data_IF_039037360442
#
_entry.id   IF_039037360442
#
_cell.length_a   1.000
_cell.length_b   1.000
_cell.length_c   1.000
_cell.angle_alpha   90.00
_cell.angle_beta   90.00
_cell.angle_gamma   90.00
#
_symmetry.space_group_name_H-M   'P 1'
#
loop_
_entity.id
_entity.type
_entity.pdbx_description
1 polymer ?
#
# COMPACT_ATOMS: atom_id res chain seq x y z
N UNK A 1 11.92 -28.65 -4.58
CA UNK A 1 11.85 -30.06 -5.80
C UNK A 1 12.36 -29.37 -6.62
N UNK A 2 11.77 -28.14 -7.73
CA UNK A 2 12.19 -27.52 -8.93
C UNK A 2 13.66 -27.64 -9.07
N UNK A 3 13.94 -27.28 -8.13
CA UNK A 3 16.17 -26.98 -8.08
C UNK A 3 16.72 -28.06 -8.01
N UNK A 4 16.35 -29.03 -7.23
CA UNK A 4 17.12 -30.29 -6.81
C UNK A 4 16.77 -30.96 -8.43
N UNK A 5 15.37 -31.01 -9.11
CA UNK A 5 15.56 -31.99 -10.00
C UNK A 5 15.90 -31.15 -11.22
N UNK A 6 16.53 -30.24 -11.10
CA UNK A 6 17.13 -29.36 -12.01
C UNK A 6 16.36 -28.75 -13.45
N UNK A 7 14.86 -28.36 -13.00
CA UNK A 7 13.89 -27.80 -13.64
C UNK A 7 14.41 -26.56 -13.80
N UNK A 8 14.31 -25.44 -14.74
CA UNK A 8 14.25 -24.25 -15.06
C UNK A 8 13.59 -23.41 -14.37
N UNK A 9 14.29 -22.05 -13.36
CA UNK A 9 13.26 -21.71 -12.35
C UNK A 9 13.89 -20.44 -12.21
N UNK A 10 12.64 -19.45 -11.79
CA UNK A 10 12.52 -17.86 -11.81
C UNK A 10 12.24 -17.74 -9.99
N UNK A 11 12.72 -16.61 -9.60
CA UNK A 11 11.89 -15.86 -8.46
C UNK A 11 11.82 -14.56 -8.50
N UNK A 12 10.81 -14.42 -7.77
CA UNK A 12 10.51 -12.71 -8.18
C UNK A 12 10.79 -12.54 -6.63
N UNK A 13 11.51 -11.03 -6.29
CA UNK A 13 11.58 -10.39 -5.03
C UNK A 13 10.73 -8.87 -5.40
N UNK A 14 9.63 -8.80 -4.29
CA UNK A 14 9.71 -7.94 -4.28
C UNK A 14 9.75 -6.51 -3.69
N UNK A 15 11.11 -6.63 -2.78
CA UNK A 15 11.61 -5.96 -2.17
C UNK A 15 12.72 -5.51 -2.32
N UNK A 16 13.34 -4.36 -1.98
CA UNK A 16 14.55 -3.73 -2.24
C UNK A 16 16.21 -4.67 -1.66
N UNK A 17 15.53 -5.43 -0.77
CA UNK A 17 16.27 -6.36 -0.14
C UNK A 17 15.99 -8.00 0.08
N UNK A 18 17.01 -8.58 -0.93
CA UNK A 18 16.25 -10.43 -0.42
C UNK A 18 15.65 -11.09 0.30
N UNK A 19 14.38 -11.28 0.57
CA UNK A 19 13.96 -12.05 1.59
C UNK A 19 15.14 -13.20 1.87
N UNK A 20 14.93 -13.97 3.51
CA UNK A 20 15.78 -14.66 3.77
C UNK A 20 15.27 -16.03 2.77
N UNK A 21 14.80 -16.46 2.89
CA UNK A 21 14.13 -17.60 1.44
C UNK A 21 14.60 -17.37 -0.05
N UNK A 22 14.42 -16.18 -0.61
CA UNK A 22 15.01 -16.36 -1.84
C UNK A 22 16.19 -15.60 -1.86
N UNK A 23 17.30 -15.40 -0.75
CA UNK A 23 18.58 -15.32 -0.73
C UNK A 23 19.01 -16.27 -0.74
N UNK A 24 18.47 -17.07 -0.10
CA UNK A 24 18.44 -18.93 0.00
C UNK A 24 18.75 -19.73 -1.57
N UNK A 25 17.59 -19.06 -1.89
CA UNK A 25 17.37 -20.08 -3.49
C UNK A 25 17.83 -19.09 -4.49
N UNK A 26 18.53 -17.80 -4.52
CA UNK A 26 19.21 -17.11 -5.02
C UNK A 26 20.36 -17.65 -6.18
N UNK A 27 21.30 -18.58 -5.46
CA UNK A 27 21.98 -19.58 -6.02
C UNK A 27 21.55 -20.22 -7.00
N UNK A 28 20.68 -20.85 -6.75
CA UNK A 28 20.03 -22.29 -7.42
C UNK A 28 19.65 -22.30 -8.89
N UNK A 29 18.71 -20.63 -8.51
CA UNK A 29 17.75 -20.73 -9.78
C UNK A 29 18.83 -20.08 -11.20
N UNK A 30 17.43 -20.07 -12.19
CA UNK A 30 18.33 -19.74 -13.22
C UNK A 30 18.24 -17.79 -13.30
N UNK A 31 16.87 -17.33 -13.17
CA UNK A 31 16.99 -16.40 -13.13
C UNK A 31 15.99 -15.10 -11.62
N UNK A 32 16.18 -13.93 -11.27
CA UNK A 32 15.48 -13.47 -10.53
C UNK A 32 15.24 -12.35 -11.08
N UNK A 33 13.60 -12.31 -10.74
CA UNK A 33 12.46 -10.83 -11.46
C UNK A 33 12.86 -10.03 -10.17
N UNK A 34 13.23 -9.23 -10.63
CA UNK A 34 13.58 -7.81 -9.44
C UNK A 34 12.63 -6.94 -9.46
N UNK A 35 11.82 -6.01 -8.54
CA UNK A 35 10.42 -5.47 -8.44
C UNK A 35 11.22 -4.09 -8.23
N UNK A 36 12.28 -3.76 -8.15
CA UNK A 36 13.03 -2.31 -7.91
C UNK A 36 14.70 -2.28 -8.52
N UNK A 37 15.15 -0.97 -8.94
CA UNK A 37 16.58 -1.51 -8.71
C UNK A 37 17.52 -1.13 -7.63
N UNK A 38 18.78 -2.10 -7.71
CA UNK A 38 19.57 -1.94 -6.50
C UNK A 38 19.18 -3.03 -5.62
N UNK A 39 18.29 -4.13 -6.20
CA UNK A 39 18.09 -5.02 -5.60
C UNK A 39 19.25 -5.43 -4.49
N UNK A 40 19.42 -5.24 -2.76
CA UNK A 40 20.34 -5.53 -2.34
C UNK A 40 20.73 -7.28 -1.24
N UNK A 41 21.31 -7.47 -0.66
CA UNK A 41 21.06 -9.00 -0.01
C UNK A 41 21.54 -10.11 -0.64
N UNK A 42 21.99 -9.94 -1.97
CA UNK A 42 22.39 -10.80 -2.72
C UNK A 42 22.72 -12.14 -2.10
N UNK A 43 23.63 -12.24 -0.94
CA UNK A 43 24.15 -13.60 -0.33
C UNK A 43 25.01 -14.46 -1.58
N UNK A 44 25.44 -13.76 -2.50
CA UNK A 44 26.31 -14.30 -3.34
C UNK A 44 25.35 -15.04 -4.44
N UNK A 45 24.20 -15.02 -5.07
CA UNK A 45 23.69 -14.66 -6.17
C UNK A 45 24.74 -13.66 -7.33
N UNK A 46 24.77 -14.55 -8.14
CA UNK A 46 25.24 -13.72 -9.51
C UNK A 46 24.40 -12.79 -9.86
N UNK A 47 24.82 -11.24 -10.02
CA UNK A 47 23.76 -10.33 -10.42
C UNK A 47 23.62 -10.61 -11.71
N UNK A 48 23.94 -11.27 -12.31
CA UNK A 48 23.85 -11.08 -13.73
C UNK A 48 22.46 -11.99 -14.04
N UNK A 49 22.27 -12.89 -12.96
CA UNK A 49 20.69 -13.36 -12.99
C UNK A 49 19.73 -12.85 -12.56
N UNK A 50 20.02 -11.10 -12.12
CA UNK A 50 19.01 -10.19 -12.04
C UNK A 50 18.69 -9.26 -13.26
N UNK A 51 16.94 -9.48 -13.41
CA UNK A 51 16.44 -8.74 -14.20
C UNK A 51 14.99 -7.89 -13.54
N UNK A 52 15.47 -6.53 -13.81
CA UNK A 52 14.16 -5.31 -13.13
C UNK A 52 12.91 -5.49 -14.12
N UNK A 53 11.78 -6.28 -13.44
CA UNK A 53 10.91 -6.67 -14.28
C UNK A 53 9.36 -5.60 -13.39
N UNK A 54 9.72 -4.87 -12.66
CA UNK A 54 8.53 -4.51 -11.58
C UNK A 54 7.87 -5.08 -10.69
N UNK A 55 6.81 -4.76 -10.11
CA UNK A 55 5.81 -5.60 -9.64
C UNK A 55 4.85 -5.78 -10.20
N UNK A 56 4.52 -7.07 -10.43
CA UNK A 56 2.77 -7.51 -10.82
C UNK A 56 1.77 -6.23 -10.04
N UNK A 57 1.11 -5.44 -10.87
CA UNK A 57 -0.15 -4.90 -10.12
C UNK A 57 -1.46 -5.17 -10.86
N UNK A 58 -2.32 -5.44 -10.47
CA UNK A 58 -3.93 -6.03 -10.91
C UNK A 58 -3.91 -4.69 -12.56
N UNK A 59 -4.83 -4.97 -13.20
CA UNK A 59 -4.97 -4.31 -14.11
C UNK A 59 -5.98 -3.30 -14.10
N UNK A 60 -6.47 -3.67 -13.27
CA UNK A 60 -7.47 -2.22 -13.02
C UNK A 60 -7.02 -1.00 -11.83
N UNK A 61 -6.30 -1.79 -10.99
CA UNK A 61 -5.33 -0.19 -10.19
C UNK A 61 -4.55 -0.04 -11.64
N UNK A 62 -3.60 -0.51 -12.29
CA UNK A 62 -2.70 0.02 -13.63
C UNK A 62 -3.30 1.13 -14.47
N UNK A 63 -4.81 0.85 -14.71
CA UNK A 63 -5.56 1.82 -15.59
C UNK A 63 -5.57 2.76 -14.69
N UNK A 64 -5.94 2.59 -13.76
CA UNK A 64 -5.96 4.25 -12.78
C UNK A 64 -5.01 5.24 -13.26
N UNK A 65 -3.69 4.84 -13.40
CA UNK A 65 -2.59 5.79 -14.58
C UNK A 65 -3.49 6.95 -15.68
N UNK A 66 -4.52 6.31 -15.92
CA UNK A 66 -5.01 6.79 -17.29
C UNK A 66 -6.01 7.96 -16.87
N UNK A 67 -6.17 8.29 -15.06
CA UNK A 67 -6.41 8.91 -14.77
C UNK A 67 -6.32 10.31 -14.15
N UNK A 68 -6.79 11.19 -15.49
CA UNK A 68 -6.11 12.79 -14.87
C UNK A 68 -6.03 13.26 -13.52
N UNK A 69 -5.11 13.91 -12.55
CA UNK A 69 -5.03 14.13 -11.84
C UNK A 69 -5.57 15.20 -11.34
N UNK A 70 -6.26 16.02 -10.31
CA UNK A 70 -7.02 17.41 -10.12
C UNK A 70 -6.52 17.47 -9.03
N UNK A 71 -5.48 18.49 -8.37
CA UNK A 71 -5.67 18.75 -6.89
C UNK A 71 -6.74 19.79 -6.62
N UNK A 72 -7.29 19.44 -5.26
CA UNK A 72 -7.80 20.10 -4.60
C UNK A 72 -7.59 21.85 -4.72
N UNK A 73 -8.55 22.64 -5.23
CA UNK A 73 -8.26 24.19 -4.67
C UNK A 73 -9.14 24.67 -3.69
N UNK A 74 -8.47 26.01 -3.33
CA UNK A 74 -9.16 27.13 -2.50
C UNK A 74 -10.36 26.12 -1.14
N UNK A 75 -11.56 25.79 -1.48
CA UNK A 75 -12.18 25.03 -0.55
C UNK A 75 -12.94 23.77 -0.62
N UNK A 76 -11.93 23.03 -1.97
CA UNK A 76 -12.50 22.00 -2.29
C UNK A 76 -12.36 21.09 -1.35
N UNK A 77 -13.09 19.69 -1.36
CA UNK A 77 -12.58 18.14 -0.23
C UNK A 77 -11.46 17.98 -1.03
N UNK A 78 -10.51 17.18 -0.04
CA UNK A 78 -9.36 16.76 0.19
C UNK A 78 -9.94 15.32 0.73
N UNK A 79 -9.91 14.50 -0.31
CA UNK A 79 -9.88 12.52 -0.02
C UNK A 79 -8.80 12.28 0.41
N UNK A 80 -9.03 11.66 1.39
CA UNK A 80 -7.57 10.60 2.02
C UNK A 80 -8.54 9.46 1.57
N UNK A 81 -7.43 8.80 1.47
CA UNK A 81 -7.55 6.96 1.75
C UNK A 81 -6.72 6.86 2.61
N UNK A 82 -6.83 5.96 3.13
CA UNK A 82 -6.13 4.69 4.42
C UNK A 82 -6.66 3.44 4.46
N UNK A 83 -4.92 2.90 4.45
CA UNK A 83 -4.77 1.09 4.39
C UNK A 83 -4.42 0.80 4.97
N UNK A 84 -4.09 -0.48 5.71
CA UNK A 84 -3.15 -1.33 6.19
C UNK A 84 -2.51 -2.29 5.50
N UNK A 85 -3.28 -3.11 4.67
CA UNK A 85 -3.03 -4.23 3.97
C UNK A 85 -4.73 -5.07 4.09
N UNK A 86 -4.47 -6.72 3.95
CA UNK A 86 -5.62 -7.00 3.96
C UNK A 86 -5.88 -7.65 6.08
N UNK A 87 -4.70 -7.74 7.04
CA UNK A 87 -5.09 -7.53 8.10
C UNK A 87 -5.45 -6.43 8.38
N UNK A 88 -5.81 -4.91 8.08
CA UNK A 88 -5.91 -3.46 8.81
C UNK A 88 -4.69 -3.47 9.58
N UNK A 89 -4.51 -1.88 9.77
CA UNK A 89 -2.97 -1.80 11.09
C UNK A 89 -3.46 -0.99 12.00
N UNK A 90 -3.51 -1.97 13.42
CA UNK A 90 -3.81 -1.05 14.24
C UNK A 90 -3.34 0.10 14.46
N UNK A 91 -2.04 0.61 14.43
CA UNK A 91 -1.21 2.02 14.43
C UNK A 91 -2.52 3.05 13.44
N UNK A 92 -2.98 2.58 12.71
CA UNK A 92 -3.65 3.50 11.86
C UNK A 92 -4.98 3.48 12.60
N UNK A 93 -5.61 2.94 12.89
CA UNK A 93 -6.80 3.19 14.27
C UNK A 93 -7.30 4.32 15.09
N UNK A 94 -5.12 4.19 15.47
CA UNK A 94 -4.86 5.03 16.80
C UNK A 94 -4.17 6.14 15.77
N UNK A 95 -3.58 6.49 15.53
CA UNK A 95 -2.88 7.42 15.14
C UNK A 95 -3.69 8.50 14.10
N UNK A 96 -4.30 7.80 12.89
CA UNK A 96 -4.56 8.61 11.93
C UNK A 96 -5.84 9.55 12.51
N UNK A 97 -6.55 9.37 13.07
CA UNK A 97 -7.55 10.07 13.83
C UNK A 97 -7.69 11.12 14.48
N UNK A 98 -6.61 11.01 15.34
CA UNK A 98 -5.65 11.49 16.72
C UNK A 98 -4.67 12.57 15.54
N UNK A 99 -3.77 12.62 14.51
CA UNK A 99 -3.53 13.23 13.56
C UNK A 99 -4.36 14.42 13.01
N UNK A 100 -4.98 13.70 12.74
CA UNK A 100 -6.58 14.47 11.78
C UNK A 100 -7.31 15.12 12.94
N UNK A 101 -7.86 14.91 14.37
CA UNK A 101 -8.25 15.76 15.00
C UNK A 101 -7.66 17.05 15.45
N UNK A 102 -6.60 16.82 15.56
CA UNK A 102 -5.39 18.05 15.69
C UNK A 102 -4.92 18.99 14.97
N UNK A 103 -5.87 19.35 13.28
CA UNK A 103 -6.06 19.97 12.04
C UNK A 103 -6.77 21.32 12.97
N UNK A 104 -6.46 22.44 12.21
CA UNK A 104 -7.94 23.59 12.03
C UNK A 104 -9.00 23.10 11.54
N UNK A 105 -10.07 23.57 12.52
CA UNK A 105 -11.43 23.30 12.00
C UNK A 105 -11.69 23.22 10.96
N UNK A 106 -11.26 24.59 10.04
CA UNK A 106 -11.75 24.98 8.63
C UNK A 106 -11.12 23.82 8.14
N UNK A 107 -9.28 23.07 8.09
CA UNK A 107 -9.62 21.99 7.19
C UNK A 107 -10.02 20.98 7.39
N UNK A 108 -10.42 20.94 8.44
CA UNK A 108 -11.00 19.22 9.03
C UNK A 108 -12.31 19.53 8.44
N UNK A 109 -13.64 20.27 8.33
CA UNK A 109 -14.04 20.61 7.35
C UNK A 109 -14.44 20.46 5.56
N UNK A 110 -13.20 20.48 5.63
CA UNK A 110 -12.30 19.78 3.79
C UNK A 110 -12.13 18.49 3.46
N UNK A 111 -11.46 17.83 4.82
CA UNK A 111 -11.71 16.40 5.02
C UNK A 111 -12.36 15.13 4.78
N UNK A 112 -12.52 14.73 3.82
CA UNK A 112 -13.25 13.59 3.44
C UNK A 112 -11.83 12.19 3.69
N UNK A 113 -12.41 11.19 4.72
CA UNK A 113 -11.71 10.27 4.86
C UNK A 113 -12.20 8.78 4.57
N UNK A 114 -11.74 7.92 3.60
CA UNK A 114 -11.83 6.24 3.79
C UNK A 114 -11.09 5.82 3.98
N UNK A 115 -11.41 5.09 5.23
CA UNK A 115 -10.48 4.26 5.97
C UNK A 115 -10.77 2.99 6.21
N UNK A 116 -9.83 2.03 6.14
CA UNK A 116 -9.62 0.67 6.38
C UNK A 116 -9.54 0.37 7.64
N UNK A 117 -10.26 0.35 8.78
CA UNK A 117 -10.13 -0.38 9.85
C UNK A 117 -10.48 -1.65 10.27
N UNK A 118 -9.70 -2.56 11.39
CA UNK A 118 -10.11 -3.23 11.80
C UNK A 118 -11.53 -3.73 12.48
N UNK A 119 -12.01 -4.85 12.25
CA UNK A 119 -13.78 -5.05 12.63
C UNK A 119 -14.06 -4.37 13.90
N UNK A 120 -13.33 -4.97 15.02
CA UNK A 120 -12.80 -4.81 16.74
C UNK A 120 -12.57 -3.27 16.87
N UNK A 121 -12.51 -2.37 15.90
CA UNK A 121 -11.80 -1.03 16.33
C UNK A 121 -12.77 0.07 15.24
N UNK A 122 -13.90 -0.02 14.56
CA UNK A 122 -14.99 0.90 13.89
C UNK A 122 -15.82 1.37 14.57
N UNK A 123 -15.85 0.69 15.77
CA UNK A 123 -16.93 1.20 16.85
C UNK A 123 -15.97 2.65 17.41
N UNK A 124 -14.72 2.47 17.62
CA UNK A 124 -13.74 3.16 18.99
C UNK A 124 -12.59 4.40 17.62
N UNK A 125 -13.19 4.00 16.67
CA UNK A 125 -12.56 5.03 15.64
C UNK A 125 -13.72 5.92 14.91
N UNK A 126 -14.81 5.58 14.84
CA UNK A 126 -15.95 6.02 14.43
C UNK A 126 -16.39 6.98 15.15
N UNK A 127 -16.12 6.86 16.99
CA UNK A 127 -16.50 7.80 17.94
C UNK A 127 -15.34 8.99 18.03
N UNK A 128 -13.67 8.54 17.41
CA UNK A 128 -12.87 9.50 17.22
C UNK A 128 -13.39 10.59 16.22
N UNK A 129 -13.70 10.39 15.51
CA UNK A 129 -14.50 11.20 14.07
C UNK A 129 -15.09 12.08 14.01
N UNK A 130 -16.05 11.32 15.17
CA UNK A 130 -17.52 11.95 15.42
C UNK A 130 -17.03 13.66 16.22
N UNK A 131 -15.89 13.40 17.15
CA UNK A 131 -15.66 14.61 17.46
C UNK A 131 -15.04 15.68 16.64
N UNK A 132 -14.71 15.48 15.46
CA UNK A 132 -14.14 16.22 14.65
C UNK A 132 -14.92 16.64 13.47
N UNK A 133 -14.85 18.00 12.66
CA UNK A 133 -15.74 18.19 11.38
C UNK A 133 -15.27 17.52 10.24
N UNK A 134 -14.69 16.28 10.18
CA UNK A 134 -14.72 15.28 8.97
C UNK A 134 -15.32 14.15 8.88
N UNK A 135 -15.84 14.25 7.46
CA UNK A 135 -16.41 13.37 7.09
C UNK A 135 -15.72 11.51 6.80
N UNK A 136 -16.23 11.25 7.59
CA UNK A 136 -15.49 9.50 7.60
C UNK A 136 -15.99 8.32 7.39
N UNK A 137 -16.05 7.82 6.30
CA UNK A 137 -15.96 6.44 6.19
C UNK A 137 -15.28 5.23 5.99
N UNK A 138 -15.62 4.61 6.94
CA UNK A 138 -14.76 3.47 7.59
C UNK A 138 -15.17 2.26 7.27
N UNK A 139 -14.10 1.39 6.85
CA UNK A 139 -14.55 -0.23 6.43
C UNK A 139 -14.07 -1.23 6.80
N UNK A 140 -13.93 -2.34 6.94
CA UNK A 140 -13.36 -3.90 7.36
C UNK A 140 -12.38 -4.11 6.64
N UNK A 141 -12.57 -3.70 5.14
CA UNK A 141 -12.54 -3.95 3.56
C UNK A 141 -13.11 -3.02 2.45
N UNK A 142 -12.30 -2.37 2.13
CA UNK A 142 -12.36 -1.45 1.11
C UNK A 142 -13.02 -2.42 -0.58
N UNK A 143 -13.71 -2.86 -0.85
CA UNK A 143 -14.18 -3.37 -1.65
C UNK A 143 -13.64 -3.00 -3.47
N UNK A 144 -14.07 -1.86 -3.37
CA UNK A 144 -13.50 -1.12 -4.73
C UNK A 144 -12.19 -0.11 -4.74
N UNK A 145 -11.21 -0.75 -4.15
CA UNK A 145 -9.85 0.10 -3.91
C UNK A 145 -9.31 0.56 -5.67
N UNK A 146 -9.51 0.09 -6.96
CA UNK A 146 -9.46 1.22 -7.64
C UNK A 146 -9.95 2.51 -7.66
N UNK A 147 -11.39 2.34 -7.47
CA UNK A 147 -11.62 3.77 -7.12
C UNK A 147 -11.56 4.59 -5.89
N UNK A 148 -11.33 4.37 -5.16
CA UNK A 148 -10.55 4.43 -3.73
C UNK A 148 -9.24 5.53 -4.01
N UNK A 149 -8.43 4.42 -4.59
CA UNK A 149 -7.28 5.37 -5.35
C UNK A 149 -7.27 6.29 -6.56
N UNK A 150 -8.28 6.05 -7.04
CA UNK A 150 -8.71 7.32 -7.90
C UNK A 150 -8.90 8.19 -7.78
N UNK A 151 -9.69 8.54 -6.70
CA UNK A 151 -10.87 9.93 -6.11
C UNK A 151 -9.55 10.26 -5.29
N UNK A 152 -8.61 9.48 -4.35
CA UNK A 152 -7.69 10.19 -3.47
C UNK A 152 -6.97 11.48 -3.71
N UNK A 153 -6.51 12.61 -3.26
CA UNK A 153 -6.10 13.60 -3.35
C UNK A 153 -4.81 12.71 -2.45
N UNK A 154 -4.81 12.15 -1.16
CA UNK A 154 -3.61 11.39 -0.43
C UNK A 154 -3.75 10.21 -0.02
N UNK A 155 -2.91 9.31 0.08
CA UNK A 155 -2.75 7.84 0.40
C UNK A 155 -2.18 7.42 1.67
N UNK A 156 -2.44 6.96 2.96
CA UNK A 156 -2.10 6.96 3.69
C UNK A 156 -1.46 5.21 4.20
N UNK A 157 -0.62 4.81 3.62
CA UNK A 157 -0.34 3.52 3.73
C UNK A 157 0.48 2.51 4.39
N UNK A 158 1.02 1.24 4.23
CA UNK A 158 2.15 0.92 4.85
C UNK A 158 2.50 0.55 3.49
N UNK A 159 4.06 0.76 2.98
CA UNK A 159 5.28 0.57 2.24
C UNK A 159 5.51 -0.64 1.96
N UNK A 160 4.69 -1.68 2.34
CA UNK A 160 4.37 -2.94 2.26
C UNK A 160 4.73 -3.64 1.27
#
# INVERSE_FOLDING_TARGET
AAVILRIPTVIHEQNAVLGRVNRLLAKYVHAIAASVDGLSGLGGADPAKITVTGNPVRAEIASCHAIPYTAPTGDDAVNIVVFGGSQGAQIFSDMVPAALASLPLAVQRRVRILQQCREENLAAVKEQYARTAITAELHSFIRDMPAALASADLVIARSG
#
